data_IF_768651442550
#
_entry.id   IF_768651442550
#
_cell.length_a   1.000
_cell.length_b   1.000
_cell.length_c   1.000
_cell.angle_alpha   90.00
_cell.angle_beta   90.00
_cell.angle_gamma   90.00
#
_symmetry.space_group_name_H-M   'P 1'
#
loop_
_entity.id
_entity.type
_entity.pdbx_description
1 polymer ?
#
# COMPACT_ATOMS: atom_id res chain seq x y z
N UNK A 1 33.98 5.51 5.70
CA UNK A 1 32.64 6.92 5.51
C UNK A 1 32.16 6.23 4.40
N UNK A 2 32.63 6.39 3.33
CA UNK A 2 31.92 6.08 2.40
C UNK A 2 31.15 4.50 2.03
N UNK A 3 31.76 3.46 2.69
CA UNK A 3 30.41 2.20 2.80
C UNK A 3 29.21 3.26 3.89
N UNK A 4 29.37 3.85 4.73
CA UNK A 4 28.02 4.21 5.56
C UNK A 4 27.33 4.72 4.87
N UNK A 5 27.80 5.81 3.86
CA UNK A 5 27.11 6.83 2.86
C UNK A 5 26.50 5.76 2.17
N UNK A 6 26.90 4.95 1.37
CA UNK A 6 26.10 3.86 0.75
C UNK A 6 25.53 3.08 1.00
N UNK A 7 25.54 2.79 2.44
CA UNK A 7 24.54 2.14 3.12
C UNK A 7 23.10 2.96 3.60
N UNK A 8 23.43 4.28 3.69
CA UNK A 8 22.21 4.94 4.07
C UNK A 8 21.37 5.63 2.65
N UNK A 9 22.40 5.63 2.02
CA UNK A 9 21.53 5.95 0.93
C UNK A 9 20.87 4.50 0.49
N UNK A 10 21.14 3.59 -0.27
CA UNK A 10 20.26 2.47 -0.17
C UNK A 10 19.20 2.20 0.74
N UNK A 11 19.57 2.16 2.19
CA UNK A 11 18.41 2.19 3.17
C UNK A 11 17.41 2.81 2.80
N UNK A 12 17.79 4.55 2.22
CA UNK A 12 16.73 5.72 1.82
C UNK A 12 15.93 5.14 0.66
N UNK A 13 16.80 4.60 -0.17
CA UNK A 13 15.82 4.50 -1.19
C UNK A 13 14.89 2.57 -0.94
N UNK A 14 15.51 2.29 -0.42
CA UNK A 14 14.44 1.18 -0.47
C UNK A 14 13.40 1.40 0.58
N UNK A 15 13.66 1.97 1.64
CA UNK A 15 12.80 2.26 2.47
C UNK A 15 11.69 3.16 1.69
N UNK A 16 11.98 4.11 0.60
CA UNK A 16 10.75 4.87 0.03
C UNK A 16 10.00 3.93 -0.75
N UNK A 17 10.55 2.89 -1.57
CA UNK A 17 10.23 2.09 -2.00
C UNK A 17 8.89 1.18 -1.29
N UNK A 18 9.86 0.69 -0.22
CA UNK A 18 8.43 -0.01 0.62
C UNK A 18 7.60 0.85 1.09
N UNK A 19 7.89 2.01 1.40
CA UNK A 19 6.75 3.05 2.02
C UNK A 19 5.68 3.13 0.88
N UNK A 20 5.93 3.05 -0.75
CA UNK A 20 5.14 3.36 -1.36
C UNK A 20 3.89 2.00 -1.86
N UNK A 21 5.24 0.52 -1.79
CA UNK A 21 4.17 -0.80 -1.39
C UNK A 21 3.55 -0.77 -0.64
N UNK A 22 3.56 0.11 0.50
CA UNK A 22 2.69 -0.08 1.55
C UNK A 22 1.53 0.34 1.50
N UNK A 23 1.28 1.62 0.28
CA UNK A 23 -0.38 1.35 -0.26
C UNK A 23 -1.09 0.50 0.05
N UNK A 24 -0.51 -0.59 -0.80
CA UNK A 24 -1.68 -2.13 -0.93
C UNK A 24 -2.07 -2.18 0.54
N UNK A 25 -1.24 -2.42 1.98
CA UNK A 25 -1.90 -3.02 3.07
C UNK A 25 -2.83 -1.69 3.69
N UNK A 26 -1.88 -0.20 3.44
CA UNK A 26 -2.84 -0.01 3.96
C UNK A 26 -4.63 0.61 3.48
N UNK A 27 -4.39 0.14 2.48
CA UNK A 27 -5.50 0.07 1.75
C UNK A 27 -6.80 -1.35 1.94
N UNK A 28 -6.21 -2.41 2.19
CA UNK A 28 -6.70 -3.36 2.49
C UNK A 28 -6.89 -3.10 3.81
N UNK A 29 -6.07 -2.59 4.83
CA UNK A 29 -6.25 -1.61 6.47
C UNK A 29 -7.83 -1.23 6.30
N UNK A 30 -8.16 -0.27 5.26
CA UNK A 30 -9.79 0.87 5.14
C UNK A 30 -10.53 -1.04 5.23
N UNK A 31 -10.33 -1.54 3.81
CA UNK A 31 -11.43 -2.50 3.47
C UNK A 31 -11.78 -3.33 4.99
N UNK A 32 -10.74 -4.12 5.77
CA UNK A 32 -10.50 -4.76 6.91
C UNK A 32 -11.37 -3.93 8.09
N UNK A 33 -11.59 -2.36 8.28
CA UNK A 33 -11.74 -1.50 9.04
C UNK A 33 -13.44 -1.81 8.92
N UNK A 34 -13.79 -1.57 7.58
CA UNK A 34 -15.29 -1.29 6.59
C UNK A 34 -15.75 -2.56 7.01
N UNK A 35 -15.30 -3.87 6.74
CA UNK A 35 -15.96 -5.36 6.73
C UNK A 35 -16.01 -5.56 8.91
N UNK A 36 -15.77 -4.98 9.30
CA UNK A 36 -15.54 -5.15 10.92
C UNK A 36 -14.81 -6.12 11.43
N UNK A 37 -13.77 -7.00 10.33
CA UNK A 37 -12.44 -7.50 10.84
C UNK A 37 -11.55 -6.68 11.61
N UNK A 38 -11.49 -5.17 11.71
CA UNK A 38 -10.62 -4.68 12.69
C UNK A 38 -10.67 -5.42 14.81
N UNK A 39 -12.27 -5.87 14.90
CA UNK A 39 -12.31 -6.15 16.28
C UNK A 39 -11.87 -7.90 15.91
N UNK A 40 -11.72 -8.39 14.96
CA UNK A 40 -11.05 -10.04 14.70
C UNK A 40 -9.46 -9.60 14.38
N UNK A 41 -8.83 -9.08 14.59
CA UNK A 41 -7.67 -8.59 14.06
C UNK A 41 -6.87 -9.60 14.08
N UNK A 42 -6.18 -10.20 13.38
CA UNK A 42 -5.59 -11.82 13.31
C UNK A 42 -3.89 -11.36 13.95
N UNK A 43 -3.44 -11.82 15.14
CA UNK A 43 -2.10 -11.58 15.40
C UNK A 43 -0.92 -12.57 14.78
N UNK A 44 -0.14 -11.42 13.69
CA UNK A 44 0.66 -12.24 12.62
C UNK A 44 2.16 -13.50 14.11
N UNK A 45 1.41 -14.70 13.74
CA UNK A 45 2.63 -15.64 14.91
C UNK A 45 4.02 -15.28 14.17
N UNK A 46 4.55 -14.35 13.41
CA UNK A 46 5.86 -14.74 13.19
C UNK A 46 6.40 -13.08 13.96
N UNK A 47 5.37 -11.97 13.74
CA UNK A 47 6.01 -10.37 14.06
C UNK A 47 5.13 -10.52 15.25
N UNK A 48 4.41 -11.23 16.08
CA UNK A 48 3.08 -10.81 16.92
C UNK A 48 2.45 -9.41 16.46
N UNK A 49 2.65 -8.77 15.27
CA UNK A 49 1.74 -7.57 15.30
C UNK A 49 0.23 -8.11 14.80
N UNK A 50 -0.69 -7.13 14.57
CA UNK A 50 -1.91 -7.24 14.27
C UNK A 50 -1.89 -6.74 12.60
N UNK A 51 -2.71 -7.68 11.65
CA UNK A 51 -2.16 -7.60 10.36
C UNK A 51 -3.23 -7.48 9.72
N UNK A 52 -3.98 -6.52 8.80
CA UNK A 52 -5.02 -6.76 7.99
C UNK A 52 -5.30 -7.62 7.22
N UNK A 53 -6.17 -8.71 7.27
CA UNK A 53 -6.38 -10.14 6.28
C UNK A 53 -6.36 -9.09 5.11
N UNK A 54 -7.43 -8.70 4.57
CA UNK A 54 -7.48 -8.43 3.25
C UNK A 54 -6.29 -7.22 3.03
N UNK A 55 -5.53 -6.33 3.38
CA UNK A 55 -4.18 -5.87 3.52
C UNK A 55 -3.11 -7.38 2.99
N UNK A 56 -2.76 -7.90 3.91
CA UNK A 56 -2.36 -9.36 3.76
C UNK A 56 -2.23 -9.80 2.26
N UNK A 57 -3.59 -10.23 1.96
CA UNK A 57 -4.18 -10.62 1.03
C UNK A 57 -3.25 -10.12 -0.38
N UNK A 58 -4.10 -8.85 -0.05
CA UNK A 58 -3.50 -7.66 -1.68
C UNK A 58 -2.12 -7.97 -1.77
N UNK A 59 -1.14 -7.29 -0.74
CA UNK A 59 0.14 -7.61 -0.73
C UNK A 59 1.11 -8.01 -1.27
N UNK A 60 0.57 -9.87 -1.46
CA UNK A 60 0.72 -10.71 -1.67
C UNK A 60 0.01 -11.14 -2.65
N UNK A 61 -0.86 -10.70 -3.48
CA UNK A 61 -1.02 -10.52 -4.67
C UNK A 61 -0.12 -9.80 -5.61
N UNK A 62 0.03 -8.53 -4.62
CA UNK A 62 1.06 -7.78 -5.76
C UNK A 62 2.08 -8.36 -5.61
N UNK A 63 3.36 -8.47 -4.45
CA UNK A 63 4.44 -9.54 -4.52
C UNK A 63 4.27 -11.04 -5.75
N UNK A 64 3.14 -11.41 -6.15
CA UNK A 64 3.19 -12.62 -6.91
C UNK A 64 3.21 -11.97 -8.64
N UNK A 65 2.68 -10.50 -8.43
CA UNK A 65 2.05 -9.58 -9.62
C UNK A 65 3.81 -9.56 -9.93
N UNK A 66 4.40 -8.38 -9.35
CA UNK A 66 5.36 -8.02 -9.62
C UNK A 66 6.47 -9.13 -10.04
N UNK A 67 6.31 -10.21 -9.41
CA UNK A 67 7.18 -11.46 -9.86
C UNK A 67 7.13 -11.90 -11.41
N UNK A 68 5.64 -11.69 -12.12
CA UNK A 68 5.21 -12.42 -12.62
C UNK A 68 5.80 -11.49 -13.67
N UNK A 69 5.47 -10.33 -13.56
CA UNK A 69 5.90 -8.54 -14.63
C UNK A 69 7.05 -8.57 -14.82
N UNK A 70 8.13 -9.13 -14.35
CA UNK A 70 9.69 -8.98 -13.94
C UNK A 70 9.73 -7.88 -13.69
N UNK A 71 8.56 -6.92 -12.22
CA UNK A 71 8.72 -5.94 -12.23
C UNK A 71 10.52 -5.66 -10.96
N UNK A 72 10.89 -6.65 -10.67
CA UNK A 72 11.76 -7.12 -9.45
C UNK A 72 12.76 -6.75 -10.01
N UNK A 73 13.13 -6.87 -11.43
CA UNK A 73 14.26 -7.05 -12.41
C UNK A 73 14.47 -5.21 -12.50
N UNK A 74 13.13 -4.43 -13.29
CA UNK A 74 13.20 -3.16 -12.96
C UNK A 74 13.79 -2.37 -11.42
N UNK A 75 13.25 -2.94 -10.23
CA UNK A 75 13.92 -2.37 -8.97
C UNK A 75 15.36 -2.59 -9.09
N UNK A 76 15.78 -3.62 -8.75
CA UNK A 76 17.23 -3.76 -9.49
C UNK A 76 17.94 -3.03 -10.19
N UNK A 77 17.47 -2.71 -11.48
CA UNK A 77 18.06 -2.09 -12.36
C UNK A 77 18.17 -0.20 -11.77
N UNK A 78 17.25 0.12 -10.90
CA UNK A 78 16.64 1.45 -10.07
C UNK A 78 17.99 1.42 -9.19
N UNK A 79 17.96 0.38 -8.59
CA UNK A 79 19.32 0.01 -7.33
C UNK A 79 20.60 0.32 -8.42
N UNK A 80 20.78 -0.41 -9.78
CA UNK A 80 21.82 -0.12 -10.01
C UNK A 80 22.66 1.47 -10.56
N UNK A 81 21.11 1.82 -11.12
CA UNK A 81 21.23 3.48 -11.53
C UNK A 81 21.61 4.17 -10.43
N UNK A 82 20.69 4.08 -8.83
CA UNK A 82 21.80 4.96 -8.14
C UNK A 82 23.34 4.75 -8.33
N UNK A 83 23.84 3.76 -8.53
CA UNK A 83 25.16 4.30 -7.98
C UNK A 83 25.51 4.40 -9.54
N UNK A 84 25.11 4.65 -10.45
CA UNK A 84 25.33 5.90 -11.39
C UNK A 84 25.91 7.06 -11.45
N UNK A 85 24.48 7.23 -10.88
CA UNK A 85 23.97 8.66 -10.97
C UNK A 85 24.33 9.52 -9.40
N UNK A 86 24.88 8.70 -8.22
CA UNK A 86 25.37 9.10 -6.77
C UNK A 86 26.89 8.90 -7.32
N UNK A 87 27.49 9.63 -7.96
CA UNK A 87 29.06 9.56 -7.82
C UNK A 87 29.77 9.03 -6.13
N UNK A 88 30.56 8.05 -6.27
CA UNK A 88 31.28 7.64 -5.19
C UNK A 88 32.01 8.71 -4.18
N UNK A 89 32.78 9.38 -5.01
CA UNK A 89 33.20 11.01 -4.28
C UNK A 89 32.41 12.19 -4.36
N UNK A 90 31.39 11.93 -4.20
CA UNK A 90 30.52 12.99 -3.84
C UNK A 90 30.11 12.55 -2.41
N UNK A 91 29.99 13.54 -1.41
CA UNK A 91 29.51 13.52 -0.43
C UNK A 91 28.15 13.68 -0.45
N UNK A 92 27.23 13.11 -0.18
CA UNK A 92 25.29 13.26 -0.19
C UNK A 92 25.12 14.27 0.95
N UNK A 93 24.97 15.12 -0.42
CA UNK A 93 24.20 17.09 -0.31
C UNK A 93 22.79 17.12 -0.04
N UNK A 94 22.45 16.52 1.80
CA UNK A 94 21.40 16.99 2.38
C UNK A 94 20.95 18.23 2.82
N UNK A 95 22.02 19.37 2.32
CA UNK A 95 22.12 20.54 2.80
C UNK A 95 20.30 20.79 1.90
N UNK A 96 20.17 21.01 1.21
CA UNK A 96 18.63 21.67 0.36
C UNK A 96 17.01 20.79 0.59
N UNK A 97 16.65 21.40 1.61
CA UNK A 97 15.01 20.92 1.88
C UNK A 97 14.42 20.20 0.65
N UNK A 98 15.06 20.04 -0.73
CA UNK A 98 14.08 18.93 -1.31
C UNK A 98 13.59 17.62 -1.49
N UNK A 99 14.88 16.84 -0.15
CA UNK A 99 14.93 15.53 -0.11
C UNK A 99 13.84 15.67 1.28
N UNK A 100 13.09 16.29 1.61
CA UNK A 100 11.93 16.41 2.79
C UNK A 100 10.69 16.31 2.28
N UNK A 101 10.42 17.45 1.14
CA UNK A 101 9.62 17.53 0.04
C UNK A 101 8.88 16.34 -0.86
N UNK A 102 10.03 15.66 -1.08
CA UNK A 102 10.19 14.65 -1.91
C UNK A 102 9.49 13.13 -1.12
N UNK A 103 9.50 13.45 0.11
CA UNK A 103 9.79 11.82 1.00
C UNK A 103 7.97 12.40 1.27
N UNK A 104 7.19 13.71 1.94
CA UNK A 104 6.33 14.00 1.63
C UNK A 104 5.51 14.32 0.97
N UNK A 105 5.59 14.14 -0.80
CA UNK A 105 5.29 13.74 -1.83
C UNK A 105 4.95 12.41 -1.90
N UNK A 106 6.04 11.46 -2.11
CA UNK A 106 5.69 10.07 -1.74
C UNK A 106 4.79 9.69 -0.92
N UNK A 107 4.48 10.14 0.07
CA UNK A 107 4.03 9.89 1.57
C UNK A 107 2.69 10.60 1.24
N UNK A 108 2.00 11.37 0.51
CA UNK A 108 0.83 11.39 0.09
C UNK A 108 0.41 10.75 -0.85
N UNK A 109 1.25 10.28 -2.04
CA UNK A 109 0.75 9.43 -3.26
C UNK A 109 0.41 8.56 -2.41
N UNK A 110 1.08 7.79 -1.67
CA UNK A 110 0.99 6.65 -1.31
C UNK A 110 -0.34 6.44 -0.79
N UNK A 111 -0.87 7.40 0.19
CA UNK A 111 -2.17 7.52 0.51
C UNK A 111 -3.12 7.89 -0.06
N UNK A 112 -3.29 8.73 -1.35
CA UNK A 112 -3.84 8.55 -2.12
C UNK A 112 -4.46 7.57 -3.08
N UNK A 113 -2.83 6.62 -3.21
CA UNK A 113 -3.28 5.41 -4.09
C UNK A 113 -3.82 4.48 -3.16
N UNK A 114 -3.78 4.44 -1.88
CA UNK A 114 -4.20 3.25 -0.61
C UNK A 114 -5.58 3.49 -0.87
N UNK A 115 -6.22 4.67 -0.89
CA UNK A 115 -7.71 5.46 -0.68
C UNK A 115 -8.38 5.05 -1.91
N UNK A 116 -7.82 5.02 -3.22
CA UNK A 116 -8.46 4.74 -4.39
C UNK A 116 -8.73 3.57 -4.44
N UNK A 117 -7.85 2.79 -3.91
CA UNK A 117 -7.43 1.41 -4.04
C UNK A 117 -8.78 0.75 -2.65
N UNK A 118 -9.03 1.41 -1.72
CA UNK A 118 -9.93 0.69 -0.95
C UNK A 118 -10.86 1.39 -1.17
N UNK A 119 -11.82 2.23 -2.28
CA UNK A 119 -12.66 3.06 -2.60
C UNK A 119 -13.93 1.77 -3.06
N UNK A 120 -13.97 0.95 -4.28
CA UNK A 120 -14.65 0.41 -4.78
C UNK A 120 -15.73 -1.05 -3.71
N UNK A 121 -14.65 -1.68 -2.68
CA UNK A 121 -14.71 -2.06 -1.65
C UNK A 121 -15.53 -1.42 -0.38
N UNK A 122 -14.69 -0.49 -0.08
CA UNK A 122 -15.45 0.86 1.07
C UNK A 122 -17.02 1.13 0.68
N UNK A 123 -16.85 1.56 -0.02
CA UNK A 123 -18.31 1.95 -0.83
C UNK A 123 -19.42 1.02 -1.08
N UNK A 124 -19.10 -0.37 -1.30
CA UNK A 124 -19.91 -1.58 -1.32
C UNK A 124 -20.61 -1.44 -0.29
N UNK A 125 -19.44 -1.92 0.79
CA UNK A 125 -20.11 -2.14 2.14
C UNK A 125 -20.68 -1.00 3.21
N UNK A 126 -19.81 0.10 2.10
CA UNK A 126 -21.21 1.49 3.10
C UNK A 126 -22.71 0.98 2.66
N UNK A 127 -23.03 0.89 1.19
CA UNK A 127 -24.28 0.84 0.83
C UNK A 127 -24.87 -0.50 1.71
N UNK A 128 -23.92 -1.53 2.05
CA UNK A 128 -24.43 -2.34 2.78
C UNK A 128 -24.82 -2.46 4.68
N UNK A 129 -24.17 -1.04 4.82
CA UNK A 129 -24.26 -0.77 6.14
C UNK A 129 -25.67 0.35 5.48
N UNK A 130 -25.85 1.04 4.87
CA UNK A 130 -26.81 1.67 5.08
C UNK A 130 -28.20 0.33 4.71
N UNK A 131 -28.07 -0.24 3.76
CA UNK A 131 -29.15 -1.26 4.01
C UNK A 131 -29.98 -2.16 5.65
N UNK A 132 -28.30 -2.20 5.92
CA UNK A 132 -28.47 -2.96 7.32
C UNK A 132 -28.97 -1.86 8.44
N UNK A 133 -29.20 -0.93 8.43
CA UNK A 133 -29.47 -0.02 9.08
C UNK A 133 -30.86 0.37 9.05
N UNK A 134 -31.34 0.24 7.59
CA UNK A 134 -32.58 0.11 7.67
C UNK A 134 -33.77 -0.68 8.06
N UNK A 135 -32.79 -2.31 7.90
CA UNK A 135 -33.02 -3.03 8.18
C UNK A 135 -33.81 -3.25 10.31
N UNK A 136 -32.59 -2.82 10.58
CA UNK A 136 -32.32 -2.68 11.77
C UNK A 136 -33.84 -1.73 12.71
N UNK A 137 -34.53 -0.31 11.42
CA UNK A 137 -35.49 -0.18 12.14
C UNK A 137 -36.91 -0.63 11.71
N UNK A 138 -36.13 -1.31 10.55
CA UNK A 138 -37.81 -2.26 10.53
C UNK A 138 -37.97 -3.69 10.69
N UNK A 139 -37.22 -4.22 11.61
CA UNK A 139 -37.29 -5.54 12.42
C UNK A 139 -36.21 -4.87 13.82
N UNK A 140 -36.75 -4.71 14.65
CA UNK A 140 -35.98 -4.20 15.91
C UNK A 140 -35.34 -5.48 16.79
N UNK A 141 -35.73 -6.30 16.63
CA UNK A 141 -35.69 -8.17 17.27
C UNK A 141 -34.50 -8.52 17.10
N UNK A 142 -34.39 -8.44 15.40
CA UNK A 142 -32.86 -8.67 14.61
C UNK A 142 -31.81 -8.15 14.80
N UNK A 143 -31.03 -8.72 15.72
CA UNK A 143 -29.37 -8.27 15.99
C UNK A 143 -28.48 -8.34 14.84
N UNK A 144 -28.09 -7.14 14.18
CA UNK A 144 -27.68 -6.68 13.30
C UNK A 144 -26.62 -6.99 13.21
N UNK A 145 -25.43 -7.00 14.21
CA UNK A 145 -24.53 -7.40 14.20
C UNK A 145 -23.83 -8.64 14.23
N UNK A 146 -24.86 -9.34 14.79
CA UNK A 146 -25.06 -11.03 14.18
C UNK A 146 -25.29 -11.63 12.76
N UNK A 147 -26.14 -10.58 12.30
CA UNK A 147 -26.33 -10.96 10.88
C UNK A 147 -25.32 -9.78 9.72
N UNK A 148 -25.21 -8.89 10.78
CA UNK A 148 -24.18 -7.81 8.99
C UNK A 148 -22.47 -8.22 9.12
N UNK A 149 -22.23 -8.94 9.68
CA UNK A 149 -20.77 -9.41 9.97
C UNK A 149 -20.53 -10.59 8.62
N UNK A 150 -21.33 -12.00 8.90
CA UNK A 150 -21.21 -12.56 7.90
C UNK A 150 -21.88 -12.11 6.49
N UNK A 151 -22.56 -11.33 6.27
CA UNK A 151 -23.27 -10.52 5.37
C UNK A 151 -21.99 -9.85 4.47
N UNK A 152 -21.28 -9.09 5.61
CA UNK A 152 -20.43 -8.07 4.79
C UNK A 152 -19.02 -8.66 4.34
N UNK A 153 -18.57 -9.96 4.78
CA UNK A 153 -17.85 -10.91 4.17
C UNK A 153 -18.09 -11.12 2.91
N UNK A 154 -19.57 -11.84 2.91
CA UNK A 154 -19.96 -12.61 1.69
C UNK A 154 -20.12 -11.52 1.11
N UNK A 155 -20.77 -10.40 0.70
CA UNK A 155 -20.44 -9.25 -0.03
C UNK A 155 -19.02 -8.41 -0.36
N UNK A 156 -18.35 -8.25 0.70
CA UNK A 156 -16.55 -8.09 0.23
C UNK A 156 -15.79 -9.22 -0.51
N UNK A 157 -16.17 -10.36 -0.06
CA UNK A 157 -15.43 -11.64 -0.72
C UNK A 157 -16.18 -11.00 -2.30
N UNK A 158 -17.34 -11.59 -2.74
CA UNK A 158 -18.22 -11.36 -3.97
C UNK A 158 -18.12 -10.11 -4.91
N UNK A 159 -17.57 -9.12 -4.25
CA UNK A 159 -16.89 -7.95 -4.87
C UNK A 159 -15.52 -7.66 -5.45
N UNK A 160 -14.75 -8.10 -4.23
CA UNK A 160 -13.32 -8.52 -4.73
C UNK A 160 -13.17 -9.46 -5.83
N UNK A 161 -14.03 -10.70 -5.79
CA UNK A 161 -13.89 -11.04 -7.11
C UNK A 161 -13.98 -10.84 -8.19
N UNK A 162 -14.85 -9.87 -8.18
CA UNK A 162 -15.49 -9.17 -9.96
C UNK A 162 -14.19 -7.60 -9.68
N UNK A 163 -14.09 -7.34 -8.94
CA UNK A 163 -12.73 -5.62 -8.73
C UNK A 163 -11.55 -6.46 -9.43
N UNK A 164 -11.10 -7.48 -9.03
CA UNK A 164 -10.00 -8.26 -9.10
C UNK A 164 -9.18 -7.86 -10.72
N UNK A 165 -10.19 -7.81 -11.62
CA UNK A 165 -9.53 -7.02 -12.71
C UNK A 165 -9.16 -5.68 -12.68
N UNK A 166 -9.37 -4.61 -12.23
CA UNK A 166 -9.41 -3.27 -11.38
C UNK A 166 -8.11 -3.12 -10.58
N UNK A 167 -8.45 -4.36 -9.31
CA UNK A 167 -6.87 -4.09 -8.92
C UNK A 167 -5.82 -4.73 -9.67
N UNK A 168 -5.64 -5.17 -10.59
CA UNK A 168 -4.40 -4.83 -11.82
C UNK A 168 -4.16 -4.22 -12.20
N UNK A 169 -5.20 -3.37 -12.54
CA UNK A 169 -4.52 -2.08 -13.16
C UNK A 169 -4.11 -1.17 -11.77
N UNK A 170 -4.56 -0.87 -10.52
CA UNK A 170 -3.76 -0.41 -10.07
C UNK A 170 -2.79 -0.51 -8.83
N UNK A 171 -2.54 -1.89 -9.14
CA UNK A 171 -1.42 -2.46 -8.46
C UNK A 171 -0.54 -1.97 -9.78
N UNK A 172 -0.53 -1.96 -10.91
CA UNK A 172 0.40 -1.31 -11.69
C UNK A 172 1.01 0.13 -11.79
N UNK A 173 -0.09 0.96 -11.12
CA UNK A 173 -0.07 2.57 -10.52
C UNK A 173 0.88 2.74 -9.53
N UNK A 174 0.52 1.48 -9.03
CA UNK A 174 1.24 1.26 -7.43
C UNK A 174 3.11 0.87 -7.89
N UNK A 175 3.26 -0.08 -8.64
CA UNK A 175 4.74 -0.02 -9.37
C UNK A 175 5.19 1.06 -9.77
N UNK A 176 4.14 1.50 -11.04
CA UNK A 176 4.96 2.89 -11.09
C UNK A 176 5.27 4.15 -10.23
N UNK A 177 4.39 4.24 -9.45
CA UNK A 177 5.13 5.18 -8.18
C UNK A 177 6.25 4.67 -7.20
N UNK A 178 6.42 3.13 -7.35
CA UNK A 178 7.32 2.52 -6.67
C UNK A 178 8.92 2.94 -7.37
N UNK A 179 9.24 2.91 -8.60
CA UNK A 179 10.01 3.61 -10.43
C UNK A 179 10.21 4.78 -9.90
N UNK A 180 9.15 5.68 -9.82
CA UNK A 180 8.95 6.95 -10.13
C UNK A 180 9.96 7.84 -8.63
N UNK A 181 9.27 6.83 -7.56
CA UNK A 181 9.91 7.17 -6.14
C UNK A 181 11.61 7.15 -5.86
N UNK A 182 11.58 5.94 -6.55
CA UNK A 182 13.07 5.52 -6.87
C UNK A 182 14.27 6.21 -7.46
N UNK A 183 13.74 6.42 -8.62
CA UNK A 183 14.47 7.85 -9.93
C UNK A 183 14.39 9.24 -9.15
N UNK A 184 13.52 9.31 -8.99
CA UNK A 184 13.06 10.63 -8.30
C UNK A 184 14.16 11.43 -6.66
N UNK A 185 14.27 10.42 -6.41
CA UNK A 185 15.00 10.69 -4.87
C UNK A 185 16.40 10.62 -4.98
N UNK A 186 16.32 9.52 -6.33
CA UNK A 186 18.18 9.37 -7.04
C UNK A 186 18.50 10.96 -6.96
N UNK A 187 17.39 11.40 -8.42
CA UNK A 187 17.66 12.58 -8.98
C UNK A 187 17.52 14.17 -8.05
N UNK A 188 16.60 13.91 -6.85
CA UNK A 188 17.22 14.45 -5.56
C UNK A 188 18.44 14.45 -5.26
N UNK A 189 19.01 14.23 -5.07
CA UNK A 189 20.35 13.43 -4.48
C UNK A 189 21.57 13.74 -5.53
N UNK A 190 21.63 13.62 -6.75
CA UNK A 190 22.62 13.51 -7.66
C UNK A 190 22.38 15.28 -8.45
N UNK A 191 21.67 15.87 -7.75
CA UNK A 191 21.14 17.15 -8.33
C UNK A 191 21.83 18.32 -7.17
N UNK A 192 22.12 17.66 -6.02
CA UNK A 192 22.25 18.71 -4.68
C UNK A 192 23.68 18.82 -5.26
#
# INVERSE_FOLDING_TARGET
MLMLKEAITGLFIGLLAYVAITAVQVAGGFIDFQMGFAIANVVDPQTGAQSPLIGQYLYTVTLLFILVTDGHHLMIDGIFYSYQAIEIDQFLQFQNESWIEFVIYTFNEMFISAFLMALPLVGCLFLVDVALGIIARTVPQLNVFVVGLPLKIFVALAVLTIVMGFYVLLIEEIFDLVLETMRGFIDVLGRS
#
